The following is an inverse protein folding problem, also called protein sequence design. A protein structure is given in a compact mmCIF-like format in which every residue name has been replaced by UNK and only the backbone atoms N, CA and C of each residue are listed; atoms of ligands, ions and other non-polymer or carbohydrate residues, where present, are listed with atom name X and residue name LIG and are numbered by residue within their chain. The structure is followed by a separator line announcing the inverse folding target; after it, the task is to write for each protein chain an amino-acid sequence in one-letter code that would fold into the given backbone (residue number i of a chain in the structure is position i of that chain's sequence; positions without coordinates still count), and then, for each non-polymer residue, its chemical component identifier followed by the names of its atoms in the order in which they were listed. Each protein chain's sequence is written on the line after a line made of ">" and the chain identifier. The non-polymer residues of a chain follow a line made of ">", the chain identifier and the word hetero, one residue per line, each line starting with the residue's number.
data_IF_938018732358
#
_entry.id   IF_938018732358
#
_cell.length_a   1.000
_cell.length_b   1.000
_cell.length_c   1.000
_cell.angle_alpha   90.00
_cell.angle_beta   90.00
_cell.angle_gamma   90.00
#
_symmetry.space_group_name_H-M   'P 1'
#
loop_
_entity.id
_entity.type
_entity.pdbx_description
1 polymer ?
#
# COMPACT_ATOMS: atom_id res chain seq x y z
N UNK A 1 8.43 -21.63 -12.34
CA UNK A 1 8.19 -21.60 -10.79
C UNK A 1 7.97 -20.00 -11.53
N UNK A 2 6.60 -19.15 -11.07
CA UNK A 2 5.33 -18.49 -11.97
C UNK A 2 6.33 -17.35 -11.27
N UNK A 3 5.96 -16.09 -12.10
CA UNK A 3 6.69 -14.36 -12.42
C UNK A 3 6.16 -13.93 -11.41
N UNK A 4 5.40 -14.28 -10.33
CA UNK A 4 4.23 -13.88 -9.72
C UNK A 4 4.81 -13.47 -8.49
N UNK A 5 5.40 -13.28 -7.57
CA UNK A 5 5.75 -13.33 -6.85
C UNK A 5 6.34 -11.95 -5.33
N UNK A 6 5.90 -11.00 -6.36
CA UNK A 6 6.56 -9.86 -5.92
C UNK A 6 4.97 -9.34 -5.59
N UNK A 7 3.48 -9.73 -6.22
CA UNK A 7 2.15 -8.61 -5.80
C UNK A 7 1.92 -9.29 -4.42
N UNK A 8 1.71 -10.79 -4.45
CA UNK A 8 1.37 -11.16 -3.14
C UNK A 8 2.26 -10.67 -1.94
N UNK A 9 3.54 -10.77 -2.43
CA UNK A 9 4.58 -10.48 -0.91
C UNK A 9 4.69 -8.39 -0.79
N UNK A 10 4.23 -7.68 -1.93
CA UNK A 10 3.82 -6.41 -1.60
C UNK A 10 2.80 -6.54 -0.96
N UNK A 11 1.59 -7.19 -1.62
CA UNK A 11 0.63 -7.09 -0.01
C UNK A 11 0.78 -7.84 1.33
N UNK A 12 1.43 -8.54 1.71
CA UNK A 12 2.14 -9.15 2.88
C UNK A 12 2.68 -8.32 3.68
N UNK A 13 3.68 -7.53 2.87
CA UNK A 13 4.18 -6.50 3.55
C UNK A 13 2.90 -5.47 4.08
N UNK A 14 2.14 -5.06 3.32
CA UNK A 14 1.23 -3.65 3.32
C UNK A 14 0.32 -4.58 4.56
N UNK A 15 -0.20 -5.68 4.40
CA UNK A 15 -1.14 -6.28 5.58
C UNK A 15 0.05 -6.51 6.89
N UNK A 16 1.30 -6.72 6.94
CA UNK A 16 1.64 -6.62 7.84
C UNK A 16 2.05 -5.52 9.19
N UNK A 17 2.16 -4.52 7.96
CA UNK A 17 2.41 -3.15 8.59
C UNK A 17 1.04 -2.42 9.12
N UNK A 18 -0.26 -2.91 8.23
CA UNK A 18 -1.35 -2.43 8.91
C UNK A 18 -1.73 -3.31 10.14
N UNK A 19 -1.55 -4.47 10.10
CA UNK A 19 -1.93 -5.53 11.43
C UNK A 19 -0.90 -4.84 12.76
N UNK A 20 0.30 -4.14 12.42
CA UNK A 20 1.27 -4.12 13.31
C UNK A 20 1.03 -2.45 14.15
N UNK A 21 0.47 -1.63 13.29
CA UNK A 21 -0.45 -0.73 13.57
C UNK A 21 -1.93 -0.90 14.23
N UNK A 22 -2.27 -1.22 14.03
CA UNK A 22 -3.80 -2.04 14.55
C UNK A 22 -4.25 -2.65 15.53
N UNK A 23 -2.59 -3.59 16.07
CA UNK A 23 -2.13 -3.96 17.09
C UNK A 23 -1.95 -3.13 18.64
N UNK A 24 -1.84 -1.91 18.46
CA UNK A 24 -1.61 -1.11 19.26
C UNK A 24 -2.44 -0.20 19.63
N UNK A 25 -3.95 -0.48 19.32
CA UNK A 25 -5.17 -0.06 19.49
C UNK A 25 -5.38 1.50 18.39
N UNK A 26 -4.61 1.55 17.56
CA UNK A 26 -4.74 2.73 16.86
C UNK A 26 -6.16 3.30 16.12
N UNK A 27 -6.33 4.39 15.95
CA UNK A 27 -7.93 4.73 15.36
C UNK A 27 -7.24 4.53 13.80
N UNK A 28 -8.68 4.36 12.88
CA UNK A 28 -8.57 4.77 11.65
C UNK A 28 -7.99 5.48 11.12
N UNK A 29 -7.63 6.60 11.58
CA UNK A 29 -6.88 7.71 10.74
C UNK A 29 -5.20 7.22 10.69
N UNK A 30 -5.10 6.86 11.83
CA UNK A 30 -3.48 6.38 12.24
C UNK A 30 -3.47 5.28 11.01
N UNK A 31 -4.02 4.14 11.13
CA UNK A 31 -4.32 2.96 9.99
C UNK A 31 -4.08 3.93 8.12
N UNK A 32 -5.13 5.09 7.67
CA UNK A 32 -4.56 5.81 6.79
C UNK A 32 -3.44 6.55 6.97
N UNK A 33 -2.81 7.40 7.92
CA UNK A 33 -1.50 7.33 7.74
C UNK A 33 -0.30 6.47 7.59
N UNK A 34 -0.39 5.76 8.35
CA UNK A 34 0.46 4.22 7.83
C UNK A 34 -0.02 3.97 6.39
N UNK A 35 -0.95 3.47 6.03
CA UNK A 35 -0.94 3.17 4.66
C UNK A 35 -0.49 4.83 3.52
N UNK A 36 -0.33 5.73 4.04
CA UNK A 36 0.00 6.68 2.98
C UNK A 36 1.24 6.49 3.02
N UNK A 37 1.98 6.90 4.72
CA UNK A 37 3.58 6.23 4.47
C UNK A 37 4.09 5.11 3.99
N UNK A 38 3.30 4.12 3.70
CA UNK A 38 3.87 2.92 3.38
C UNK A 38 3.71 3.29 1.72
N UNK A 39 2.25 4.04 0.47
CA UNK A 39 2.37 4.25 -0.09
C UNK A 39 3.35 4.63 -0.88
N UNK A 40 3.88 5.99 -0.31
CA UNK A 40 4.72 7.01 -0.44
C UNK A 40 6.14 6.31 -0.25
N UNK A 41 6.82 5.59 0.56
CA UNK A 41 7.65 4.82 0.51
C UNK A 41 8.01 3.80 -0.66
N UNK A 42 6.78 3.09 -1.34
CA UNK A 42 6.48 2.29 -2.44
C UNK A 42 6.71 2.95 -3.20
N UNK A 43 6.16 4.34 -3.97
CA UNK A 43 6.40 5.34 -4.66
C UNK A 43 7.55 5.51 -5.28
N UNK A 44 8.46 5.67 -4.14
CA UNK A 44 9.45 6.59 -3.70
C UNK A 44 10.83 5.50 -3.76
N UNK A 45 10.71 4.45 -3.51
CA UNK A 45 11.82 2.84 -3.12
C UNK A 45 11.63 1.98 -3.58
N UNK A 46 10.73 1.19 -4.36
CA UNK A 46 10.46 0.23 -4.94
C UNK A 46 10.57 0.66 -6.58
N UNK A 47 11.31 -0.02 -6.92
CA UNK A 47 11.34 -0.05 -8.50
C UNK A 47 10.19 -1.13 -9.01
N UNK A 48 9.13 -1.29 -9.85
CA UNK A 48 8.14 -1.73 -10.07
C UNK A 48 8.61 -2.89 -10.97
N UNK A 49 8.40 -4.08 -10.26
CA UNK A 49 8.78 -5.69 -10.64
C UNK A 49 7.37 -6.10 -11.56
N UNK A 50 6.95 -6.12 -11.42
CA UNK A 50 5.63 -6.34 -12.37
C UNK A 50 4.30 -4.98 -12.89
N UNK A 51 3.46 -5.46 -13.35
CA UNK A 51 2.49 -3.90 -14.21
C UNK A 51 1.94 -3.93 -13.05
N UNK A 52 1.37 -4.62 -12.04
CA UNK A 52 0.15 -4.13 -10.81
C UNK A 52 1.09 -3.14 -10.11
N UNK A 53 2.12 -3.59 -9.47
CA UNK A 53 2.67 -2.21 -8.92
C UNK A 53 3.57 -1.10 -9.73
N UNK A 54 3.68 -1.44 -11.46
CA UNK A 54 3.88 0.29 -12.33
C UNK A 54 2.79 1.02 -12.23
N UNK A 55 1.07 0.33 -12.44
CA UNK A 55 -0.06 1.12 -12.36
C UNK A 55 -0.06 1.86 -11.04
N UNK A 56 0.19 1.21 -10.01
CA UNK A 56 -0.17 1.86 -8.28
C UNK A 56 0.81 3.03 -8.32
N UNK A 57 2.18 2.59 -8.77
CA UNK A 57 2.75 3.59 -8.54
C UNK A 57 3.13 5.03 -9.72
N UNK A 58 2.66 4.40 -10.56
CA UNK A 58 2.17 5.79 -11.92
C UNK A 58 1.10 6.47 -11.36
N UNK A 59 -0.20 5.61 -10.97
CA UNK A 59 -1.45 6.66 -10.13
C UNK A 59 -0.58 7.34 -9.15
N UNK A 60 0.20 6.88 -8.03
CA UNK A 60 0.62 7.74 -6.80
C UNK A 60 1.21 8.95 -7.18
N UNK A 61 2.26 8.90 -8.40
CA UNK A 61 2.76 10.35 -8.50
C UNK A 61 2.25 11.21 -9.37
N UNK A 62 0.87 10.97 -10.07
CA UNK A 62 0.29 11.82 -10.28
C UNK A 62 -1.01 12.46 -9.70
N UNK A 63 -1.06 11.44 -8.25
CA UNK A 63 -2.21 12.21 -7.44
C UNK A 63 -1.85 12.91 -6.93
N UNK A 64 -2.46 13.95 -6.14
CA UNK A 64 -2.74 14.56 -5.29
C UNK A 64 -2.77 14.33 -3.73
N UNK A 65 -2.35 15.03 -2.72
CA UNK A 65 -2.69 14.56 -1.33
C UNK A 65 -3.95 13.94 -0.99
N UNK A 66 -4.81 14.34 -1.50
CA UNK A 66 -6.27 13.68 -1.26
C UNK A 66 -6.49 12.47 -1.72
N UNK A 67 -6.38 12.39 -2.98
CA UNK A 67 -6.13 11.35 -3.89
C UNK A 67 -5.10 10.32 -3.59
N UNK A 68 -4.04 10.72 -3.14
CA UNK A 68 -3.02 9.39 -2.24
C UNK A 68 -3.39 9.08 -0.95
N UNK A 69 -4.68 9.95 0.00
CA UNK A 69 -5.34 9.09 1.26
C UNK A 69 -6.11 8.46 0.41
N UNK A 70 -6.83 8.15 -0.52
CA UNK A 70 -8.05 7.48 -1.24
C UNK A 70 -7.72 6.61 -1.61
N UNK A 71 -6.26 6.35 -2.20
CA UNK A 71 -5.50 5.43 -2.78
C UNK A 71 -5.00 4.17 -1.46
N UNK A 72 -3.96 5.03 -0.82
CA UNK A 72 -3.87 4.36 0.23
C UNK A 72 -4.72 3.95 1.29
N UNK A 73 -6.29 4.11 1.30
CA UNK A 73 -7.32 3.68 1.89
C UNK A 73 -7.93 2.57 1.12
N UNK A 74 -7.87 2.38 0.04
CA UNK A 74 -8.23 1.39 -1.13
C UNK A 74 -7.14 0.35 -0.84
N UNK A 75 -5.95 0.51 -0.87
CA UNK A 75 -4.79 -0.60 -1.08
C UNK A 75 -5.09 -1.22 0.10
N UNK A 76 -5.56 -0.05 1.50
CA UNK A 76 -5.62 -1.34 2.79
C UNK A 76 -6.79 -1.95 2.70
N UNK A 77 -7.67 -1.50 2.00
CA UNK A 77 -9.07 -2.47 2.25
C UNK A 77 -8.92 -3.47 1.16
N UNK A 78 -7.62 -3.43 0.29
CA UNK A 78 -7.54 -4.40 -0.60
C UNK A 78 -6.72 -5.36 -0.52
N UNK A 79 -5.76 -5.31 0.64
CA UNK A 79 -5.42 -6.20 1.46
C UNK A 79 -5.79 -7.07 2.79
N UNK A 80 -6.86 -6.19 3.37
CA UNK A 80 -7.68 -6.94 3.85
C UNK A 80 -8.78 -8.08 3.66
N UNK A 81 -9.39 -7.61 2.26
CA UNK A 81 -10.03 -8.43 1.95
C UNK A 81 -9.50 -9.18 1.07
N UNK A 82 -9.78 -10.58 1.28
CA UNK A 82 -8.76 -11.99 0.77
C UNK A 82 -9.32 -12.66 -0.76
#
# INVERSE_FOLDING_TARGET
>A
MSVLDNWEQWKSFLGDSLHNAEGDGMTNDAISDVAFQVGDYLANNVDPKNEQERVLSDLWHVADEQEQHAIANVMVKLVQEK
#
